data_IF_520988408338
#
_entry.id   IF_520988408338
#
_cell.length_a   1.000
_cell.length_b   1.000
_cell.length_c   1.000
_cell.angle_alpha   90.00
_cell.angle_beta   90.00
_cell.angle_gamma   90.00
#
_symmetry.space_group_name_H-M   'P 1'
#
loop_
_entity.id
_entity.type
_entity.pdbx_description
1 polymer ?
#
# COMPACT_ATOMS: atom_id res chain seq x y z
N UNK A 1 9.13 18.23 -25.30
CA UNK A 1 9.44 18.27 -24.19
C UNK A 1 9.13 17.50 -23.27
N UNK A 2 9.84 15.84 -23.97
CA UNK A 2 9.52 14.44 -23.45
C UNK A 2 10.32 14.61 -22.42
N UNK A 3 10.34 14.29 -21.04
CA UNK A 3 10.92 14.77 -20.06
C UNK A 3 11.05 13.36 -19.39
N UNK A 4 9.83 12.78 -19.92
CA UNK A 4 9.30 11.42 -19.05
C UNK A 4 9.09 10.70 -20.52
N UNK A 5 9.11 9.54 -20.28
CA UNK A 5 8.48 8.13 -20.86
C UNK A 5 7.12 8.26 -20.89
N UNK A 6 6.41 8.01 -21.44
CA UNK A 6 4.39 7.79 -21.60
C UNK A 6 4.75 6.37 -20.36
N UNK A 7 5.50 5.80 -20.30
CA UNK A 7 5.57 4.47 -19.40
C UNK A 7 5.46 5.26 -18.25
N UNK A 8 5.95 6.05 -17.74
CA UNK A 8 6.34 6.54 -16.49
C UNK A 8 5.36 7.44 -15.94
N UNK A 9 4.72 7.92 -16.98
CA UNK A 9 3.41 9.08 -16.58
C UNK A 9 2.63 9.43 -15.12
N UNK A 10 2.80 8.17 -14.79
CA UNK A 10 1.96 8.12 -13.34
C UNK A 10 2.56 7.55 -12.36
N UNK A 11 4.09 7.35 -12.09
CA UNK A 11 4.98 6.90 -11.64
C UNK A 11 5.92 8.34 -10.79
N UNK A 12 5.72 9.39 -11.59
CA UNK A 12 6.66 10.63 -11.28
C UNK A 12 5.90 12.00 -10.96
N UNK A 13 5.72 13.06 -10.02
CA UNK A 13 5.14 14.11 -10.05
C UNK A 13 6.35 14.97 -9.94
N UNK A 14 6.06 16.39 -10.71
CA UNK A 14 6.90 17.66 -9.95
C UNK A 14 6.18 18.52 -9.38
N UNK A 15 5.00 18.81 -9.08
CA UNK A 15 3.88 19.35 -8.55
C UNK A 15 4.52 20.68 -8.74
N UNK A 16 4.33 21.53 -10.09
CA UNK A 16 4.69 22.73 -10.71
C UNK A 16 3.35 23.73 -11.04
N UNK A 17 2.08 22.85 -11.15
CA UNK A 17 1.36 23.60 -10.96
C UNK A 17 0.39 23.00 -9.96
N UNK A 18 -1.21 23.75 -9.35
CA UNK A 18 -1.84 23.17 -8.34
C UNK A 18 -2.71 24.52 -8.00
N UNK A 19 -3.60 24.20 -7.34
CA UNK A 19 -4.57 25.48 -6.74
C UNK A 19 -4.04 26.37 -5.34
N UNK A 20 -4.18 27.48 -5.42
CA UNK A 20 -3.72 27.97 -3.78
C UNK A 20 -4.83 27.59 -3.20
N UNK A 21 -4.75 27.45 -1.64
CA UNK A 21 -5.98 27.15 -1.06
C UNK A 21 -6.20 27.64 0.35
N UNK A 22 -4.90 28.51 0.26
CA UNK A 22 -4.22 29.50 1.43
C UNK A 22 -5.62 30.44 1.27
N UNK A 23 -5.86 31.17 0.57
CA UNK A 23 -7.33 31.61 0.08
C UNK A 23 -8.87 31.55 0.29
N UNK A 24 -8.82 30.44 0.54
CA UNK A 24 -9.95 29.91 1.18
C UNK A 24 -10.52 29.89 2.37
N UNK A 25 -11.89 30.14 3.09
CA UNK A 25 -12.17 30.28 4.40
C UNK A 25 -11.83 29.26 4.95
N UNK A 26 -12.05 28.14 4.74
CA UNK A 26 -11.61 26.72 5.45
C UNK A 26 -10.13 26.60 6.02
N UNK A 27 -9.45 27.29 5.04
CA UNK A 27 -7.86 27.36 5.27
C UNK A 27 -7.69 28.37 6.28
N UNK A 28 -8.40 29.46 6.50
CA UNK A 28 -7.90 30.38 7.09
C UNK A 28 -8.53 30.10 8.43
N UNK A 29 -9.85 29.44 8.33
CA UNK A 29 -10.19 29.18 9.88
C UNK A 29 -9.85 27.68 10.61
N UNK A 30 -8.94 27.16 9.54
CA UNK A 30 -8.14 25.85 10.40
C UNK A 30 -7.44 26.00 11.50
N UNK A 31 -7.42 25.30 12.47
CA UNK A 31 -6.44 25.19 13.35
C UNK A 31 -4.41 24.24 12.78
N UNK A 32 -5.26 23.25 12.23
CA UNK A 32 -4.33 22.48 11.44
C UNK A 32 -4.95 22.36 9.97
N UNK A 33 -3.29 22.09 9.36
CA UNK A 33 -3.87 21.36 8.28
C UNK A 33 -3.36 20.45 8.02
N UNK A 34 -4.33 19.15 7.57
CA UNK A 34 -3.87 18.03 7.00
C UNK A 34 -3.30 17.52 5.55
N UNK A 35 -2.52 17.32 4.84
CA UNK A 35 -1.92 16.75 4.00
C UNK A 35 -1.94 15.26 3.50
N UNK A 36 -3.02 14.50 2.89
CA UNK A 36 -2.70 13.21 1.96
C UNK A 36 -1.55 13.11 0.73
N UNK A 37 -2.20 12.52 -0.60
CA UNK A 37 -2.13 12.55 -1.58
C UNK A 37 -2.08 13.63 -2.29
N UNK A 38 -0.84 14.59 -2.72
CA UNK A 38 -1.38 16.14 -3.34
C UNK A 38 -0.96 16.12 -5.00
N UNK A 39 -0.50 15.01 -5.16
CA UNK A 39 -0.20 15.59 -6.74
C UNK A 39 -1.03 15.44 -7.61
N UNK A 40 -0.94 15.48 -8.90
CA UNK A 40 -1.56 15.38 -10.24
C UNK A 40 -2.41 16.69 -10.04
N UNK A 41 -1.60 17.84 -10.00
CA UNK A 41 -2.22 19.03 -10.43
C UNK A 41 -2.97 19.64 -9.00
N UNK A 42 -3.51 19.09 -8.14
CA UNK A 42 -3.98 19.78 -6.77
C UNK A 42 -3.27 20.72 -6.14
N UNK A 43 -1.98 20.31 -5.31
CA UNK A 43 -1.11 21.34 -5.29
C UNK A 43 0.28 21.38 -5.67
N UNK A 44 0.90 22.93 -5.71
CA UNK A 44 2.37 23.11 -6.32
C UNK A 44 3.12 23.32 -5.46
N UNK A 45 4.44 22.67 -5.36
CA UNK A 45 5.81 23.13 -4.55
C UNK A 45 5.22 24.59 -3.99
N UNK A 46 4.93 25.79 -4.97
CA UNK A 46 5.03 27.10 -4.25
C UNK A 46 3.44 27.44 -3.46
N UNK A 47 2.56 26.25 -3.89
CA UNK A 47 1.32 26.35 -2.78
C UNK A 47 1.52 25.29 -1.29
N UNK A 48 2.62 24.68 -1.90
CA UNK A 48 2.72 23.47 -0.46
C UNK A 48 3.99 24.98 0.58
N UNK A 49 4.86 26.07 -0.15
CA UNK A 49 5.46 26.83 0.50
C UNK A 49 4.42 28.04 1.25
N UNK A 50 3.39 28.15 0.71
CA UNK A 50 2.81 29.20 1.10
C UNK A 50 1.50 28.56 2.42
N UNK A 51 1.18 27.08 2.24
CA UNK A 51 1.10 26.41 3.66
C UNK A 51 1.97 26.58 4.59
N UNK A 52 3.00 25.95 4.41
CA UNK A 52 3.67 25.98 5.75
C UNK A 52 4.14 27.29 6.12
N UNK A 53 4.77 28.34 5.26
CA UNK A 53 5.01 29.68 5.93
C UNK A 53 3.08 30.53 6.53
N UNK A 54 2.14 29.73 6.68
CA UNK A 54 0.82 30.30 7.36
C UNK A 54 1.49 30.42 9.03
N UNK A 55 2.25 29.75 9.24
CA UNK A 55 2.38 29.83 10.66
C UNK A 55 1.50 28.29 11.38
N UNK A 56 0.66 28.00 10.24
CA UNK A 56 -0.17 26.86 10.91
C UNK A 56 0.36 25.39 11.29
N UNK A 57 0.30 24.48 11.87
CA UNK A 57 0.81 23.00 12.04
C UNK A 57 0.30 22.11 10.77
N UNK A 58 1.23 21.68 10.32
CA UNK A 58 1.09 20.73 8.86
C UNK A 58 1.22 19.42 9.42
N UNK A 59 0.21 18.46 9.15
CA UNK A 59 -0.04 17.24 9.05
C UNK A 59 0.35 16.45 7.81
N UNK A 60 1.21 15.87 7.31
CA UNK A 60 1.82 15.31 6.22
C UNK A 60 1.19 13.66 6.36
N UNK A 61 0.08 12.95 6.12
CA UNK A 61 0.19 11.47 5.94
C UNK A 61 0.54 11.04 5.00
N UNK A 62 1.71 10.07 4.53
CA UNK A 62 2.20 9.64 3.25
C UNK A 62 1.78 8.00 2.91
N UNK A 63 1.24 8.19 2.04
CA UNK A 63 0.80 7.07 0.90
C UNK A 63 1.72 6.59 0.20
N UNK A 64 2.82 7.02 -0.05
CA UNK A 64 3.82 6.69 -0.89
C UNK A 64 5.15 7.62 -0.80
N UNK A 65 6.34 7.16 -1.39
CA UNK A 65 7.64 8.27 -0.90
C UNK A 65 8.07 9.52 -1.84
N UNK A 66 6.73 9.85 -2.37
CA UNK A 66 7.02 11.27 -2.87
C UNK A 66 7.68 12.48 -2.06
N UNK A 67 6.78 12.91 -0.64
CA UNK A 67 6.91 14.00 -0.32
C UNK A 67 8.80 13.61 0.24
N UNK A 68 9.66 12.30 0.27
CA UNK A 68 10.82 11.83 0.53
C UNK A 68 12.12 12.01 -0.23
N UNK A 69 10.91 11.67 -1.65
CA UNK A 69 11.84 11.76 -2.84
C UNK A 69 11.87 13.23 -4.09
N UNK A 70 12.54 13.20 -4.85
CA UNK A 70 12.51 14.36 -5.43
C UNK A 70 10.60 14.36 -6.58
N UNK A 71 10.94 13.31 -7.34
CA UNK A 71 10.35 13.35 -8.55
C UNK A 71 9.34 11.49 -8.73
N UNK A 72 9.77 10.74 -8.06
CA UNK A 72 9.13 9.58 -7.56
C UNK A 72 8.16 9.32 -6.73
N UNK A 73 6.97 8.81 -6.94
CA UNK A 73 6.26 7.97 -5.79
C UNK A 73 6.64 6.89 -5.34
N UNK A 74 7.64 5.84 -5.64
CA UNK A 74 8.25 4.98 -5.16
C UNK A 74 9.39 4.80 -5.60
N UNK A 75 10.96 4.58 -4.87
CA UNK A 75 12.56 4.67 -5.50
C UNK A 75 13.05 3.48 -6.33
N UNK A 76 11.92 2.13 -5.81
CA UNK A 76 12.08 1.20 -6.29
C UNK A 76 14.14 0.59 -6.25
N UNK A 77 14.42 0.70 -5.35
CA UNK A 77 15.67 0.37 -4.58
C UNK A 77 16.97 1.36 -5.10
N UNK A 78 16.23 2.73 -5.57
CA UNK A 78 17.00 3.75 -5.60
C UNK A 78 17.55 4.71 -3.98
N UNK A 79 18.45 4.50 -3.89
CA UNK A 79 18.98 5.37 -2.04
C UNK A 79 19.23 6.55 -2.41
N UNK A 80 19.01 7.40 -3.35
CA UNK A 80 19.49 8.65 -3.60
C UNK A 80 18.61 9.97 -3.06
N UNK A 81 17.15 9.37 -2.75
CA UNK A 81 16.79 10.26 -2.24
C UNK A 81 17.45 10.72 -0.24
N UNK A 82 18.15 9.34 -0.12
CA UNK A 82 19.11 9.50 1.30
C UNK A 82 20.02 10.56 1.35
N UNK A 83 20.77 11.17 0.14
CA UNK A 83 21.44 11.68 -0.08
C UNK A 83 21.12 13.35 -0.92
N UNK A 84 20.88 12.79 -2.26
CA UNK A 84 20.74 14.19 -3.33
C UNK A 84 19.73 13.60 -4.67
N UNK A 85 18.66 13.65 -4.59
CA UNK A 85 18.08 13.09 -5.95
C UNK A 85 18.94 13.67 -7.27
N UNK A 86 19.21 12.58 -7.78
CA UNK A 86 19.82 13.47 -9.33
C UNK A 86 20.44 12.00 -10.17
N UNK A 87 20.78 12.48 -11.61
CA UNK A 87 20.80 11.18 -12.61
C UNK A 87 19.23 10.36 -12.22
N UNK A 88 18.10 10.91 -12.96
CA UNK A 88 17.27 10.06 -11.97
C UNK A 88 16.99 8.66 -13.03
N UNK A 89 16.68 8.08 -13.12
CA UNK A 89 16.13 6.73 -14.16
C UNK A 89 14.68 7.01 -14.63
N UNK A 90 14.16 7.57 -14.03
CA UNK A 90 12.60 7.81 -14.59
C UNK A 90 12.61 8.96 -15.52
N UNK A 91 13.61 10.14 -16.00
CA UNK A 91 14.12 10.96 -16.66
C UNK A 91 14.61 10.40 -18.36
N UNK A 92 14.41 11.15 -19.18
CA UNK A 92 14.55 10.45 -20.67
C UNK A 92 16.58 10.59 -20.75
N UNK A 93 16.59 11.54 -19.77
CA UNK A 93 18.31 12.09 -19.90
C UNK A 93 18.45 12.17 -18.90
N UNK A 94 19.10 11.64 -17.85
CA UNK A 94 19.49 11.18 -16.55
C UNK A 94 20.89 12.31 -16.53
N UNK A 95 21.06 13.00 -15.63
CA UNK A 95 22.27 13.93 -15.33
C UNK A 95 22.48 14.38 -13.94
N UNK A 96 23.51 14.93 -13.50
CA UNK A 96 23.82 15.31 -12.04
C UNK A 96 22.96 16.79 -12.10
N UNK A 97 22.55 17.29 -12.92
CA UNK A 97 21.74 18.70 -12.63
C UNK A 97 20.16 18.86 -13.76
N UNK A 98 19.41 17.41 -13.43
CA UNK A 98 18.67 16.82 -14.01
C UNK A 98 17.25 17.78 -13.58
N UNK A 99 16.13 17.22 -14.01
CA UNK A 99 14.86 17.46 -13.21
C UNK A 99 14.94 17.36 -11.96
N UNK A 100 15.63 16.02 -11.68
CA UNK A 100 14.76 15.71 -10.42
C UNK A 100 16.00 16.18 -9.57
N UNK A 101 17.16 16.56 -9.65
CA UNK A 101 17.81 17.40 -8.58
C UNK A 101 17.30 18.88 -8.28
N UNK A 102 17.20 19.32 -9.46
CA UNK A 102 15.98 20.54 -9.10
C UNK A 102 15.03 20.70 -7.99
N UNK A 103 13.81 19.81 -8.19
CA UNK A 103 13.05 19.47 -7.90
C UNK A 103 13.26 19.09 -6.27
N UNK A 104 14.05 18.48 -6.12
CA UNK A 104 14.71 17.76 -4.79
C UNK A 104 15.33 19.06 -4.05
N UNK A 105 15.74 20.43 -4.63
CA UNK A 105 16.19 21.52 -4.22
C UNK A 105 15.48 22.56 -3.93
N UNK A 106 14.15 22.12 -4.76
CA UNK A 106 12.81 22.90 -4.75
C UNK A 106 12.28 22.53 -3.34
N UNK A 107 12.19 21.39 -2.89
CA UNK A 107 11.47 20.62 -1.93
C UNK A 107 12.75 21.05 -0.47
N UNK A 108 13.45 20.88 -0.62
CA UNK A 108 14.29 21.05 0.67
C UNK A 108 14.59 22.83 1.17
N UNK A 109 14.02 23.80 0.13
CA UNK A 109 14.25 25.26 0.60
C UNK A 109 12.40 25.18 0.72
N UNK A 110 11.53 24.56 0.19
CA UNK A 110 10.19 24.40 0.66
C UNK A 110 10.24 24.06 2.10
N UNK A 111 10.13 22.42 2.24
CA UNK A 111 9.77 21.95 3.97
C UNK A 111 10.82 23.07 4.95
N UNK A 112 11.67 23.67 4.65
CA UNK A 112 12.70 24.35 5.50
C UNK A 112 11.83 25.61 6.67
N UNK A 113 10.51 25.84 6.15
CA UNK A 113 9.87 26.92 6.16
C UNK A 113 9.01 26.87 7.06
N UNK A 114 8.71 26.05 7.44
CA UNK A 114 7.31 25.79 8.61
C UNK A 114 7.35 24.58 9.58
N UNK A 115 6.33 24.20 10.21
CA UNK A 115 5.97 23.30 11.23
C UNK A 115 5.13 22.18 10.54
N UNK A 116 6.46 20.85 9.84
CA UNK A 116 5.60 19.88 8.97
C UNK A 116 6.15 18.81 10.32
N UNK A 117 4.69 18.27 10.08
CA UNK A 117 4.63 16.86 11.11
C UNK A 117 4.56 15.64 9.19
N UNK A 118 5.53 14.39 9.75
CA UNK A 118 5.10 13.69 8.84
C UNK A 118 4.26 12.34 9.50
N UNK A 119 3.36 11.94 8.86
CA UNK A 119 2.98 10.46 9.10
C UNK A 119 2.96 9.76 7.88
N UNK A 120 3.70 8.27 8.38
CA UNK A 120 3.94 7.24 7.64
C UNK A 120 2.96 6.54 8.02
N UNK A 121 2.94 6.02 6.96
CA UNK A 121 1.42 5.00 7.11
C UNK A 121 1.67 3.44 7.70
N UNK A 122 3.06 3.13 7.61
CA UNK A 122 4.16 1.76 8.14
C UNK A 122 4.87 2.02 8.69
N UNK A 123 5.86 0.96 9.87
CA UNK A 123 7.31 1.35 9.83
C UNK A 123 8.18 0.95 9.06
N UNK A 124 7.77 0.37 8.10
CA UNK A 124 8.74 0.75 6.79
C UNK A 124 8.74 2.01 6.34
N UNK A 125 7.65 2.89 5.73
CA UNK A 125 7.92 3.45 5.31
C UNK A 125 8.32 5.20 6.15
N UNK A 126 8.31 4.50 7.38
CA UNK A 126 8.51 5.15 8.45
C UNK A 126 9.99 5.22 8.90
N UNK A 127 11.06 4.28 8.04
CA UNK A 127 12.24 3.85 8.50
C UNK A 127 12.58 4.66 7.38
N UNK A 128 12.39 4.48 6.12
CA UNK A 128 12.37 5.31 4.71
C UNK A 128 12.92 7.00 5.11
N UNK A 129 11.99 7.02 4.87
CA UNK A 129 11.39 8.51 5.51
C UNK A 129 13.16 9.33 6.50
N UNK A 130 12.94 8.22 7.28
CA UNK A 130 14.16 9.05 8.48
C UNK A 130 15.35 8.85 7.87
N UNK A 131 15.71 8.42 6.75
CA UNK A 131 16.71 8.24 5.86
C UNK A 131 17.17 9.51 4.57
N UNK A 132 15.57 9.46 4.73
CA UNK A 132 15.39 11.31 3.23
C UNK A 132 15.90 12.19 4.49
N UNK A 133 16.82 12.94 3.45
CA UNK A 133 17.65 14.19 3.52
C UNK A 133 16.75 15.05 3.32
N UNK A 134 15.53 15.09 2.62
CA UNK A 134 14.49 16.15 3.14
C UNK A 134 13.40 16.22 4.15
N UNK A 135 13.69 14.55 4.51
CA UNK A 135 12.65 14.61 5.88
C UNK A 135 13.09 14.39 6.76
N UNK A 136 13.87 13.49 7.10
CA UNK A 136 14.42 12.61 8.13
C UNK A 136 14.78 13.65 9.23
N UNK A 137 15.23 14.90 9.59
CA UNK A 137 15.27 15.85 10.14
C UNK A 137 14.25 16.08 11.07
N UNK A 138 12.82 16.02 10.53
CA UNK A 138 11.47 16.66 11.02
C UNK A 138 10.77 15.37 12.07
N UNK A 139 9.44 16.37 12.80
CA UNK A 139 8.65 15.39 13.39
C UNK A 139 8.31 13.78 12.80
N UNK A 140 8.28 12.62 12.80
CA UNK A 140 7.86 11.93 12.41
C UNK A 140 7.41 10.64 13.17
N UNK A 141 5.85 10.42 12.65
CA UNK A 141 5.05 9.57 13.70
C UNK A 141 4.26 8.60 12.24
N UNK A 142 4.00 7.54 13.02
CA UNK A 142 3.79 5.66 12.46
C UNK A 142 2.09 5.96 12.73
N UNK A 143 1.04 6.18 11.84
CA UNK A 143 -0.24 5.77 12.16
C UNK A 143 -0.74 5.19 10.93
N UNK A 144 -1.33 4.04 11.06
CA UNK A 144 -1.63 3.14 9.73
C UNK A 144 -2.43 3.63 9.32
N UNK A 145 -3.00 3.00 8.09
CA UNK A 145 -4.43 3.00 7.40
C UNK A 145 -5.95 2.73 8.08
N UNK A 146 -6.44 3.64 8.33
CA UNK A 146 -8.19 2.80 8.81
C UNK A 146 -8.20 2.17 7.80
N UNK A 147 -9.59 1.45 8.17
CA UNK A 147 -10.18 -0.07 7.46
C UNK A 147 -11.45 0.56 7.78
N UNK A 148 -12.07 0.74 6.71
CA UNK A 148 -14.09 0.60 7.14
C UNK A 148 -14.29 -0.86 7.13
N UNK A 149 -14.82 -1.07 8.47
CA UNK A 149 -15.07 -1.96 8.74
C UNK A 149 -16.51 -2.45 8.66
N UNK A 150 -17.17 -1.48 7.81
CA UNK A 150 -18.67 -1.52 7.44
C UNK A 150 -18.81 -2.15 5.79
N UNK A 151 -17.45 -2.14 5.06
CA UNK A 151 -17.47 -2.36 3.81
C UNK A 151 -16.82 -3.15 3.99
N UNK A 152 -16.34 -4.17 4.71
CA UNK A 152 -15.60 -5.46 4.46
C UNK A 152 -16.32 -6.22 5.90
N UNK A 153 -17.08 -7.17 5.23
CA UNK A 153 -17.79 -7.83 6.61
C UNK A 153 -17.18 -9.13 6.37
N UNK A 154 -17.42 -10.15 7.47
CA UNK A 154 -16.86 -11.75 7.82
C UNK A 154 -18.32 -11.95 6.82
N UNK A 155 -18.39 -12.99 5.86
CA UNK A 155 -19.62 -13.93 5.36
C UNK A 155 -19.27 -15.35 5.61
N UNK A 156 -20.07 -16.00 6.54
CA UNK A 156 -19.88 -17.17 6.08
C UNK A 156 -19.31 -18.07 5.17
N UNK A 157 -18.65 -18.42 5.01
CA UNK A 157 -17.67 -18.94 3.85
C UNK A 157 -18.38 -20.01 3.17
N UNK A 158 -19.11 -20.99 3.77
CA UNK A 158 -20.10 -21.99 3.08
C UNK A 158 -21.22 -21.16 2.25
N UNK A 159 -21.93 -20.29 2.49
CA UNK A 159 -22.51 -19.04 1.73
C UNK A 159 -22.19 -18.14 0.77
N UNK A 160 -21.02 -17.56 1.32
CA UNK A 160 -20.10 -16.98 0.26
C UNK A 160 -19.42 -17.65 -0.92
N UNK A 161 -19.08 -18.85 -1.05
CA UNK A 161 -18.64 -20.11 -1.88
C UNK A 161 -20.12 -20.01 -3.06
N UNK A 162 -21.42 -20.32 -2.08
CA UNK A 162 -22.43 -20.73 -2.86
C UNK A 162 -22.69 -19.86 -3.56
N UNK A 163 -22.49 -18.50 -3.02
CA UNK A 163 -23.22 -17.00 -3.82
C UNK A 163 -22.66 -16.85 -4.67
N UNK A 164 -21.27 -17.42 -5.11
CA UNK A 164 -20.72 -17.36 -6.18
C UNK A 164 -20.33 -17.96 -6.85
N UNK A 165 -20.56 -19.07 -6.68
CA UNK A 165 -20.57 -20.74 -7.78
C UNK A 165 -19.20 -20.98 -7.68
N UNK A 166 -18.84 -20.68 -6.36
CA UNK A 166 -16.96 -21.56 -6.34
C UNK A 166 -17.14 -23.19 -6.18
N UNK A 167 -16.30 -23.40 -6.52
CA UNK A 167 -15.75 -25.19 -6.43
C UNK A 167 -15.22 -25.33 -4.96
N UNK A 168 -15.04 -26.52 -4.67
CA UNK A 168 -15.19 -26.99 -3.36
C UNK A 168 -13.79 -27.16 -3.78
N UNK A 169 -12.76 -26.66 -3.83
CA UNK A 169 -10.96 -26.78 -3.24
C UNK A 169 -10.43 -25.52 -2.46
N UNK A 170 -9.41 -26.04 -2.58
CA UNK A 170 -8.75 -24.44 -1.94
C UNK A 170 -8.43 -23.43 -2.51
N UNK A 171 -9.23 -22.43 -1.96
CA UNK A 171 -9.70 -21.22 -3.25
C UNK A 171 -7.98 -20.00 -2.32
N UNK A 172 -7.80 -19.56 -3.40
CA UNK A 172 -6.39 -18.71 -3.15
C UNK A 172 -6.79 -17.90 -3.97
N UNK A 173 -7.30 -16.62 -3.18
CA UNK A 173 -7.30 -15.23 -3.93
C UNK A 173 -5.93 -14.48 -3.91
N UNK A 174 -6.27 -13.66 -5.19
CA UNK A 174 -4.76 -12.89 -5.47
C UNK A 174 -5.85 -11.28 -6.06
N UNK A 175 -5.19 -10.31 -6.42
CA UNK A 175 -6.21 -9.14 -6.89
C UNK A 175 -5.29 -8.23 -6.48
N UNK A 176 -5.66 -6.74 -7.37
CA UNK A 176 -4.95 -5.57 -7.13
C UNK A 176 -5.86 -4.60 -7.94
N UNK A 177 -5.43 -3.72 -8.59
CA UNK A 177 -5.99 -2.42 -9.17
C UNK A 177 -5.75 -2.95 -10.73
N UNK A 178 -4.26 -3.58 -10.78
CA UNK A 178 -4.24 -4.34 -11.66
C UNK A 178 -3.03 -5.40 -11.82
N UNK A 179 -3.55 -6.28 -12.06
CA UNK A 179 -2.88 -7.85 -11.78
C UNK A 179 -1.86 -7.77 -12.61
N UNK A 180 -1.95 -7.80 -13.71
CA UNK A 180 -0.73 -8.20 -14.19
C UNK A 180 0.53 -6.67 -14.43
N UNK A 181 0.40 -5.55 -13.20
CA UNK A 181 1.44 -5.34 -13.16
C UNK A 181 2.76 -5.90 -12.52
N UNK A 182 3.57 -5.49 -12.78
CA UNK A 182 5.13 -6.56 -12.41
C UNK A 182 5.30 -6.19 -11.13
N UNK A 183 4.85 -5.31 -10.32
CA UNK A 183 4.62 -4.70 -8.90
C UNK A 183 4.16 -5.72 -8.23
N UNK A 184 2.67 -6.26 -8.56
CA UNK A 184 2.06 -7.61 -7.65
C UNK A 184 2.52 -8.33 -7.95
N UNK A 185 3.29 -8.57 -8.80
CA UNK A 185 3.94 -9.68 -8.37
C UNK A 185 3.22 -11.07 -9.33
N UNK A 186 2.28 -10.90 -10.20
CA UNK A 186 2.11 -12.51 -10.46
C UNK A 186 2.63 -13.24 -11.16
N UNK A 187 3.94 -13.20 -11.54
CA UNK A 187 4.67 -14.47 -12.28
C UNK A 187 4.86 -14.78 -11.06
N UNK A 188 5.51 -14.04 -9.48
CA UNK A 188 5.57 -14.32 -8.24
C UNK A 188 4.34 -15.88 -7.47
N UNK A 189 3.77 -15.07 -7.78
CA UNK A 189 2.44 -16.26 -7.21
C UNK A 189 2.44 -17.50 -8.45
N UNK A 190 2.26 -17.44 -9.57
CA UNK A 190 2.26 -18.65 -10.90
C UNK A 190 3.32 -19.38 -10.54
N UNK A 191 4.40 -18.78 -10.10
CA UNK A 191 5.49 -19.74 -9.69
C UNK A 191 5.82 -20.47 -8.33
N UNK A 192 5.13 -20.10 -7.79
CA UNK A 192 4.68 -20.16 -5.86
C UNK A 192 3.73 -22.04 -5.91
N UNK A 193 2.54 -21.43 -7.02
CA UNK A 193 1.94 -22.71 -7.21
C UNK A 193 2.43 -23.63 -8.01
N UNK A 194 3.18 -23.50 -9.37
CA UNK A 194 3.68 -24.50 -9.93
C UNK A 194 4.96 -24.69 -9.24
N UNK A 195 5.74 -24.63 -7.80
CA UNK A 195 6.43 -25.28 -6.91
C UNK A 195 5.67 -25.81 -6.50
N UNK A 196 4.78 -25.67 -5.81
CA UNK A 196 3.40 -26.91 -5.20
C UNK A 196 3.10 -27.79 -5.61
N UNK A 197 2.50 -27.97 -7.30
CA UNK A 197 2.56 -28.73 -7.86
C UNK A 197 3.79 -29.82 -7.81
N UNK A 198 4.82 -29.09 -8.59
CA UNK A 198 6.06 -30.01 -8.99
C UNK A 198 6.76 -30.65 -7.14
N UNK A 199 6.18 -30.22 -6.02
CA UNK A 199 7.23 -30.96 -4.43
C UNK A 199 5.78 -32.23 -4.56
N UNK A 200 4.75 -31.99 -5.01
CA UNK A 200 3.41 -32.74 -4.64
C UNK A 200 2.93 -32.07 -3.34
N UNK A 201 3.14 -31.59 -3.03
CA UNK A 201 2.61 -30.70 -2.02
C UNK A 201 0.90 -30.47 -1.80
N UNK A 202 0.24 -30.37 -3.73
CA UNK A 202 -0.94 -30.45 -3.94
C UNK A 202 -1.40 -30.70 -4.95
N UNK A 203 -2.10 -31.31 -5.58
CA UNK A 203 -2.40 -31.73 -7.19
C UNK A 203 -2.85 -30.62 -7.58
N UNK A 204 -3.07 -30.34 -9.40
CA UNK A 204 -3.39 -30.02 -9.65
C UNK A 204 -4.58 -29.31 -9.72
N UNK A 205 -5.72 -30.25 -9.35
CA UNK A 205 -6.99 -29.84 -8.91
C UNK A 205 -7.43 -30.13 -8.14
N UNK A 206 -6.81 -29.50 -6.79
CA UNK A 206 -6.99 -29.36 -5.27
C UNK A 206 -7.15 -27.87 -5.12
N UNK A 207 -6.49 -27.09 -6.25
CA UNK A 207 -6.07 -25.43 -6.07
C UNK A 207 -6.98 -25.13 -7.24
N UNK A 208 -7.51 -23.44 -6.94
CA UNK A 208 -7.96 -22.41 -7.51
C UNK A 208 -8.01 -21.59 -6.92
N UNK A 209 -7.56 -20.84 -8.06
CA UNK A 209 -7.57 -19.07 -8.18
C UNK A 209 -8.82 -17.95 -8.02
N UNK A 210 -9.02 -17.15 -6.97
CA UNK A 210 -9.61 -16.16 -7.20
C UNK A 210 -9.22 -14.70 -7.50
N UNK A 211 -9.52 -14.22 -8.93
CA UNK A 211 -8.49 -13.67 -9.80
C UNK A 211 -9.27 -11.96 -9.78
N UNK A 212 -8.50 -10.81 -9.31
CA UNK A 212 -9.98 -10.21 -9.19
C UNK A 212 -8.87 -8.59 -9.70
N UNK A 213 -9.86 -7.83 -10.57
CA UNK A 213 -8.84 -6.77 -10.45
C UNK A 213 -8.64 -6.22 -11.97
N UNK A 214 -8.33 -5.22 -12.32
CA UNK A 214 -7.95 -5.01 -13.93
C UNK A 214 -6.45 -6.23 -14.42
N UNK A 215 -7.17 -6.00 -16.13
CA UNK A 215 -5.40 -6.62 -16.20
C UNK A 215 -5.75 -6.27 -17.69
N UNK A 216 -4.38 -5.48 -18.31
CA UNK A 216 -4.11 -5.08 -19.37
C UNK A 216 -3.59 -5.95 -20.49
N UNK A 217 -3.16 -6.94 -20.25
CA UNK A 217 -2.88 -8.25 -21.20
C UNK A 217 -3.50 -10.05 -20.87
N UNK A 218 -5.00 -9.57 -21.16
CA UNK A 218 -5.68 -10.66 -20.87
C UNK A 218 -4.78 -12.60 -21.41
N UNK A 219 -3.85 -12.42 -22.43
CA UNK A 219 -3.10 -13.74 -22.43
C UNK A 219 -2.52 -14.41 -21.21
N UNK A 220 -2.23 -13.23 -20.37
CA UNK A 220 -1.82 -13.78 -19.06
C UNK A 220 -2.72 -14.60 -18.06
N UNK A 221 -3.66 -14.34 -18.22
CA UNK A 221 -4.76 -15.30 -17.67
C UNK A 221 -4.56 -17.54 -18.11
N UNK A 222 -3.99 -17.19 -19.60
CA UNK A 222 -3.78 -18.58 -20.01
C UNK A 222 -2.61 -18.78 -19.45
N UNK A 223 -1.30 -18.46 -18.62
CA UNK A 223 -0.38 -19.03 -17.94
C UNK A 223 -0.72 -19.48 -16.68
N UNK A 224 -1.85 -19.40 -16.18
CA UNK A 224 -2.11 -19.93 -15.00
C UNK A 224 -2.35 -21.53 -14.65
N UNK A 225 -1.55 -21.85 -13.94
CA UNK A 225 -1.25 -23.43 -13.83
C UNK A 225 -2.80 -24.33 -12.96
N UNK A 226 -3.30 -23.80 -12.75
CA UNK A 226 -4.51 -24.37 -11.93
C UNK A 226 -6.00 -23.82 -12.80
N UNK A 227 -6.91 -24.18 -12.30
CA UNK A 227 -8.38 -23.86 -12.29
C UNK A 227 -8.53 -22.39 -11.49
N UNK A 228 -8.90 -21.71 -12.52
CA UNK A 228 -9.19 -20.30 -11.75
C UNK A 228 -10.79 -19.58 -12.09
N UNK A 229 -10.99 -18.12 -11.60
CA UNK A 229 -12.48 -17.30 -11.86
C UNK A 229 -11.54 -15.99 -11.72
N UNK A 230 -11.88 -15.56 -12.92
CA UNK A 230 -11.29 -13.88 -12.79
C UNK A 230 -12.92 -13.37 -13.02
N UNK A 231 -13.38 -11.96 -11.54
CA UNK A 231 -14.00 -11.23 -11.19
C UNK A 231 -13.60 -10.08 -12.25
N UNK A 232 -12.92 -9.87 -12.64
CA UNK A 232 -12.65 -8.23 -13.53
C UNK A 232 -12.27 -7.39 -12.33
N UNK A 233 -12.34 -5.99 -12.53
CA UNK A 233 -12.78 -4.94 -11.68
C UNK A 233 -13.74 -5.28 -10.90
N UNK A 234 -13.82 -5.24 -9.22
CA UNK A 234 -14.71 -5.29 -8.55
C UNK A 234 -14.95 -3.92 -8.05
N UNK A 235 -16.09 -3.47 -7.97
CA UNK A 235 -16.30 -2.34 -7.30
C UNK A 235 -17.04 -2.16 -5.81
N UNK A 236 -17.82 -2.92 -5.68
CA UNK A 236 -19.28 -3.34 -4.67
C UNK A 236 -17.76 -4.03 -3.49
N UNK A 237 -18.18 -3.09 -2.66
CA UNK A 237 -17.40 -3.48 -1.52
C UNK A 237 -17.95 -4.80 -0.90
N UNK A 238 -18.90 -5.35 -1.12
CA UNK A 238 -19.94 -6.74 -0.75
C UNK A 238 -19.89 -8.07 -1.35
N UNK A 239 -19.41 -7.50 -2.74
CA UNK A 239 -18.73 -8.94 -3.31
C UNK A 239 -17.38 -9.12 -3.16
N UNK A 240 -16.53 -8.38 -3.00
CA UNK A 240 -14.86 -8.05 -2.35
C UNK A 240 -15.01 -8.84 -0.96
N UNK A 241 -15.90 -8.46 -0.28
CA UNK A 241 -15.89 -9.03 1.42
C UNK A 241 -16.47 -10.61 0.74
N UNK A 242 -17.13 -11.13 0.19
CA UNK A 242 -17.86 -12.23 -0.34
C UNK A 242 -16.61 -13.14 -1.26
N UNK A 243 -15.83 -12.26 -1.80
CA UNK A 243 -14.53 -13.09 -2.70
C UNK A 243 -13.42 -13.78 -1.19
N UNK A 244 -13.17 -12.31 -0.14
CA UNK A 244 -12.53 -12.72 0.71
C UNK A 244 -12.72 -13.91 1.66
N UNK A 245 -14.19 -13.74 1.95
CA UNK A 245 -14.53 -14.90 2.80
C UNK A 245 -15.37 -15.67 2.20
N UNK A 246 -15.56 -16.17 1.29
CA UNK A 246 -14.89 -17.57 -0.09
C UNK A 246 -13.54 -18.10 0.43
N UNK A 247 -12.66 -17.23 0.11
CA UNK A 247 -11.46 -17.65 0.18
C UNK A 247 -10.55 -18.17 1.20
N UNK A 248 -9.58 -19.64 0.97
CA UNK A 248 -8.84 -20.04 2.35
C UNK A 248 -8.12 -19.23 2.48
N UNK A 249 -7.33 -18.25 2.05
CA UNK A 249 -6.26 -17.48 1.91
C UNK A 249 -6.23 -16.45 0.66
N UNK A 250 -5.67 -15.30 0.82
CA UNK A 250 -5.20 -13.96 0.40
C UNK A 250 -3.29 -14.69 0.06
N UNK A 251 -3.07 -13.97 -1.18
CA UNK A 251 -1.97 -13.64 -1.67
C UNK A 251 -1.36 -12.63 -1.69
N UNK A 252 -0.48 -11.74 -1.31
CA UNK A 252 0.20 -10.72 -1.66
C UNK A 252 1.67 -10.65 -2.24
N UNK A 253 1.95 -10.84 -3.46
CA UNK A 253 3.57 -10.97 -4.18
C UNK A 253 4.02 -9.88 -4.55
N UNK A 254 3.42 -8.52 -3.81
CA UNK A 254 4.20 -7.23 -4.13
C UNK A 254 5.33 -6.67 -3.73
N UNK A 255 6.03 -6.45 -4.88
CA UNK A 255 7.78 -6.27 -4.56
C UNK A 255 7.45 -5.36 -3.74
N UNK A 256 6.76 -4.46 -3.62
CA UNK A 256 6.46 -3.13 -1.79
C UNK A 256 5.07 -2.97 -1.79
N UNK A 257 4.92 -2.28 -0.74
CA UNK A 257 3.64 -1.85 -0.25
C UNK A 257 3.87 -0.83 0.82
N UNK A 258 2.94 0.28 0.37
CA UNK A 258 3.34 0.95 1.89
C UNK A 258 2.59 0.50 2.52
N UNK A 259 1.41 -0.16 2.48
CA UNK A 259 0.93 -0.51 3.75
C UNK A 259 0.33 -1.92 3.28
N UNK A 260 -0.69 -2.23 2.38
CA UNK A 260 -1.10 -3.44 2.10
C UNK A 260 -2.42 -3.22 2.26
N UNK A 261 -3.17 -2.41 1.57
CA UNK A 261 -4.53 -2.41 2.43
C UNK A 261 -5.39 -3.69 1.88
N UNK A 262 -4.84 -4.42 0.48
CA UNK A 262 -6.16 -5.69 0.69
C UNK A 262 -5.27 -6.99 1.26
N UNK A 263 -4.35 -6.54 2.11
CA UNK A 263 -3.86 -7.58 2.83
C UNK A 263 -5.29 -7.42 4.71
N UNK A 264 -4.88 -6.39 4.68
CA UNK A 264 -5.93 -6.07 5.69
C UNK A 264 -7.41 -6.03 5.55
N UNK A 265 -7.80 -5.94 4.26
CA UNK A 265 -9.22 -5.96 4.06
C UNK A 265 -9.60 -7.66 3.81
N UNK A 266 -8.70 -8.47 3.79
CA UNK A 266 -8.86 -9.87 3.50
C UNK A 266 -8.75 -10.58 4.95
N UNK A 267 -7.86 -9.87 5.96
CA UNK A 267 -8.44 -10.50 7.51
C UNK A 267 -8.97 -10.04 7.89
N UNK A 268 -9.91 -8.88 7.69
CA UNK A 268 -11.21 -8.13 8.20
C UNK A 268 -12.48 -9.20 7.73
N UNK A 269 -12.24 -9.86 6.13
CA UNK A 269 -13.02 -10.94 6.10
C UNK A 269 -12.79 -12.07 6.68
N UNK A 270 -12.08 -12.63 7.70
CA UNK A 270 -11.35 -14.17 7.48
C UNK A 270 -10.36 -14.63 7.24
N UNK A 271 -10.06 -13.95 6.01
CA UNK A 271 -9.28 -14.47 5.06
C UNK A 271 -7.75 -14.71 5.27
N UNK A 272 -7.14 -15.84 5.59
CA UNK A 272 -5.42 -15.51 6.11
C UNK A 272 -4.53 -15.48 5.32
N UNK A 273 -3.39 -14.17 5.26
CA UNK A 273 -2.72 -13.39 4.14
C UNK A 273 -1.84 -14.55 4.27
N UNK A 274 -1.07 -14.52 2.79
CA UNK A 274 0.30 -14.60 3.15
C UNK A 274 0.85 -13.92 1.86
N UNK A 275 2.03 -13.07 2.02
CA UNK A 275 2.99 -11.77 1.62
C UNK A 275 4.64 -12.11 1.97
N UNK A 276 5.16 -11.65 0.76
CA UNK A 276 6.32 -10.91 1.12
C UNK A 276 6.51 -10.11 2.27
N UNK A 277 8.07 -10.14 3.01
CA UNK A 277 7.87 -9.85 4.23
C UNK A 277 9.10 -8.62 4.21
N UNK A 278 8.87 -7.40 3.44
CA UNK A 278 9.92 -6.91 2.78
C UNK A 278 9.39 -5.06 2.41
N UNK A 279 8.23 -4.75 3.19
CA UNK A 279 7.65 -3.47 3.08
C UNK A 279 6.31 -3.55 4.11
N UNK A 280 5.54 -2.80 3.88
CA UNK A 280 4.46 -2.22 4.82
C UNK A 280 3.87 -3.15 4.53
N UNK A 281 3.25 -4.59 4.69
CA UNK A 281 2.51 -6.13 5.09
C UNK A 281 3.22 -6.29 6.21
N UNK A 282 4.68 -6.25 6.34
CA UNK A 282 5.49 -6.39 8.06
C UNK A 282 4.37 -5.92 9.28
N UNK A 283 3.63 -4.70 8.79
CA UNK A 283 2.65 -3.67 9.85
C UNK A 283 1.57 -4.60 9.93
N UNK A 284 1.08 -5.14 8.97
CA UNK A 284 -0.62 -5.73 9.18
C UNK A 284 -0.04 -7.72 9.72
N UNK A 285 1.11 -8.63 8.78
CA UNK A 285 1.02 -9.69 9.53
C UNK A 285 2.14 -9.95 10.41
N UNK A 286 1.81 -10.87 11.77
CA UNK A 286 2.57 -11.21 12.14
C UNK A 286 2.80 -12.56 11.93
N UNK A 287 3.92 -12.99 11.32
CA UNK A 287 4.92 -14.40 10.81
C UNK A 287 4.27 -15.43 11.73
N UNK A 288 3.51 -16.03 11.22
CA UNK A 288 3.21 -17.80 11.47
C UNK A 288 1.75 -17.68 12.66
N UNK A 289 1.35 -15.96 12.95
CA UNK A 289 0.35 -16.28 13.81
C UNK A 289 -0.91 -15.93 12.98
N UNK A 290 -0.78 -14.65 12.29
CA UNK A 290 -1.93 -14.08 11.55
C UNK A 290 -1.73 -14.21 10.20
N UNK A 291 -1.02 -14.66 9.78
CA UNK A 291 -0.52 -14.84 8.15
C UNK A 291 0.98 -15.26 7.93
N UNK A 292 1.41 -15.10 6.96
CA UNK A 292 2.68 -16.15 6.78
C UNK A 292 3.17 -14.79 5.65
N UNK A 293 4.77 -14.34 6.32
CA UNK A 293 5.81 -13.44 5.70
C UNK A 293 6.88 -14.37 5.33
N UNK A 294 6.73 -14.16 3.50
CA UNK A 294 7.80 -14.91 3.14
C UNK A 294 9.39 -14.20 2.99
N UNK A 295 10.00 -14.57 2.85
CA UNK A 295 11.41 -13.75 2.05
C UNK A 295 11.22 -13.53 0.69
N UNK A 296 11.57 -12.04 1.06
CA UNK A 296 11.46 -11.03 -0.49
C UNK A 296 11.96 -11.85 -1.26
N UNK A 297 10.91 -11.63 -2.26
CA UNK A 297 11.19 -12.49 -3.49
C UNK A 297 11.57 -13.97 -3.84
N UNK A 298 11.56 -14.66 -2.82
CA UNK A 298 11.43 -16.14 -2.43
C UNK A 298 10.61 -16.77 -2.85
N UNK A 299 10.20 -17.11 -4.28
CA UNK A 299 9.02 -17.93 -4.79
C UNK A 299 8.84 -19.54 -4.07
N UNK A 300 9.92 -19.93 -3.64
CA UNK A 300 10.38 -20.89 -2.48
C UNK A 300 9.46 -20.55 -1.61
N UNK A 301 9.93 -19.35 -0.99
CA UNK A 301 9.17 -19.33 0.50
C UNK A 301 8.12 -19.05 0.39
N UNK A 302 7.14 -18.41 -0.72
CA UNK A 302 6.29 -18.36 -0.85
C UNK A 302 4.79 -19.48 -0.81
N UNK A 303 5.56 -20.27 -1.63
CA UNK A 303 5.14 -21.45 -1.69
C UNK A 303 4.71 -22.21 -0.03
N UNK A 304 6.24 -22.26 0.45
CA UNK A 304 6.04 -22.39 1.93
C UNK A 304 4.79 -21.92 2.69
N UNK A 305 4.37 -20.72 2.56
CA UNK A 305 3.77 -19.79 3.27
C UNK A 305 2.34 -20.30 2.89
N UNK A 306 2.03 -19.98 1.07
CA UNK A 306 0.53 -21.07 0.84
C UNK A 306 0.40 -22.77 1.50
N UNK A 307 1.69 -23.45 1.66
CA UNK A 307 0.94 -24.45 1.79
C UNK A 307 1.10 -24.40 3.29
N UNK A 308 1.73 -23.77 3.81
CA UNK A 308 1.19 -23.82 5.46
C UNK A 308 -0.16 -22.78 5.76
N UNK A 309 -0.56 -21.93 5.40
CA UNK A 309 -1.62 -20.83 5.45
C UNK A 309 -2.61 -22.28 4.97
N UNK A 310 -2.98 -23.30 4.24
CA UNK A 310 -3.72 -23.30 3.66
C UNK A 310 -3.86 -25.06 4.57
N UNK A 311 -3.00 -25.49 5.41
CA UNK A 311 -3.05 -26.73 5.84
C UNK A 311 -3.03 -26.30 7.79
N UNK A 312 -2.20 -25.45 8.30
CA UNK A 312 -1.51 -25.42 9.27
C UNK A 312 -2.37 -24.45 10.01
N UNK A 313 -2.32 -22.80 9.11
CA UNK A 313 -3.07 -21.73 9.57
C UNK A 313 -4.43 -21.61 9.68
N UNK A 314 -4.80 -22.17 9.44
CA UNK A 314 -6.44 -21.93 10.00
C UNK A 314 -7.06 -23.09 10.78
N UNK A 315 -5.97 -23.76 11.44
CA UNK A 315 -6.38 -24.83 12.48
C UNK A 315 -6.07 -23.50 13.46
N UNK A 316 -5.00 -22.44 13.63
CA UNK A 316 -5.12 -21.69 14.57
C UNK A 316 -5.43 -20.48 15.04
N UNK A 317 -6.31 -20.01 14.58
CA UNK A 317 -7.03 -18.80 14.05
C UNK A 317 -8.31 -19.36 13.15
N UNK A 318 -9.12 -18.63 14.29
CA UNK A 318 -10.61 -18.50 13.29
C UNK A 318 -10.28 -17.50 12.52
N UNK A 319 -11.97 -17.15 11.24
CA UNK A 319 -12.21 -16.09 11.01
C UNK A 319 -12.44 -15.17 11.92
N UNK A 320 -12.89 -15.21 13.24
CA UNK A 320 -13.35 -14.08 13.66
C UNK A 320 -12.18 -13.49 14.48
N UNK A 321 -11.27 -14.42 14.93
CA UNK A 321 -10.21 -14.04 15.32
C UNK A 321 -9.41 -12.84 14.90
N UNK A 322 -9.26 -13.22 13.36
CA UNK A 322 -8.07 -12.47 12.29
C UNK A 322 -9.03 -10.99 12.46
N UNK A 323 -10.65 -11.38 12.25
CA UNK A 323 -11.45 -10.12 12.13
C UNK A 323 -10.90 -9.47 13.40
N UNK A 324 -11.06 -9.80 14.42
CA UNK A 324 -10.69 -8.86 15.69
C UNK A 324 -9.95 -8.21 15.34
N UNK A 325 -8.69 -8.94 15.40
CA UNK A 325 -7.18 -8.69 15.32
C UNK A 325 -7.47 -6.75 14.64
N UNK A 326 -7.80 -6.93 13.42
CA UNK A 326 -8.21 -5.90 12.35
C UNK A 326 -8.70 -4.86 12.80
N UNK A 327 -9.66 -4.91 13.71
CA UNK A 327 -10.31 -4.27 14.16
C UNK A 327 -9.63 -3.07 15.43
N UNK A 328 -8.95 -3.96 16.34
CA UNK A 328 -8.46 -3.75 17.14
C UNK A 328 -7.18 -3.00 16.75
N UNK A 329 -6.35 -2.97 15.65
CA UNK A 329 -5.54 -2.17 15.44
C UNK A 329 -5.64 -1.36 14.07
N UNK A 330 -6.58 -1.44 13.03
CA UNK A 330 -6.89 -0.59 11.74
C UNK A 330 -8.59 0.04 11.89
N UNK A 331 -9.38 -0.36 12.91
CA UNK A 331 -10.82 0.42 12.95
C UNK A 331 -10.27 1.86 12.60
N UNK A 332 -11.68 2.45 12.17
CA UNK A 332 -11.66 4.17 12.16
C UNK A 332 -11.63 4.67 12.96
N UNK A 333 -12.21 4.19 13.99
CA UNK A 333 -12.05 4.80 15.81
C UNK A 333 -10.55 4.50 16.09
N UNK A 334 -9.91 3.64 16.13
CA UNK A 334 -8.25 3.61 16.84
C UNK A 334 -7.68 4.43 16.12
N UNK A 335 -7.84 4.43 14.79
CA UNK A 335 -6.88 5.46 13.66
C UNK A 335 -7.22 6.71 14.18
N UNK A 336 -8.41 7.24 14.21
CA UNK A 336 -8.61 8.15 14.25
C UNK A 336 -8.38 8.89 15.61
N UNK A 337 -8.48 8.29 16.67
CA UNK A 337 -7.75 8.32 18.08
C UNK A 337 -6.20 8.57 17.83
N UNK A 338 -5.56 8.09 17.16
CA UNK A 338 -4.30 8.41 17.26
C UNK A 338 -3.93 9.53 16.44
N UNK A 339 -4.88 10.19 15.51
CA UNK A 339 -4.78 11.23 14.41
C UNK A 339 -5.16 12.77 15.67
N UNK A 340 -5.95 12.48 16.43
CA UNK A 340 -6.96 13.51 17.25
C UNK A 340 -5.82 13.77 18.36
N UNK A 341 -4.94 12.75 18.88
CA UNK A 341 -4.27 12.98 19.89
C UNK A 341 -3.08 13.54 19.36
N UNK A 342 -2.25 13.25 18.23
CA UNK A 342 -1.27 14.06 17.49
C UNK A 342 -1.58 15.37 17.30
N UNK A 343 -3.21 15.75 16.46
CA UNK A 343 -3.57 16.92 16.79
C UNK A 343 -3.79 17.75 17.61
N UNK A 344 -4.30 17.41 19.02
CA UNK A 344 -3.91 18.04 20.53
C UNK A 344 -2.89 18.47 21.22
N UNK A 345 -1.69 17.81 20.46
CA UNK A 345 -0.43 18.16 20.93
C UNK A 345 0.44 19.07 20.00
N UNK A 346 -0.25 18.85 18.74
CA UNK A 346 0.42 20.34 18.06
C UNK A 346 -0.34 21.69 18.17
N UNK A 347 -1.70 21.28 18.78
CA UNK A 347 -2.56 22.40 19.01
C UNK A 347 -1.70 23.42 20.45
N UNK A 348 -1.97 22.46 21.55
CA UNK A 348 -1.04 22.93 22.63
C UNK A 348 0.29 23.34 22.68
N UNK A 349 1.08 23.15 21.78
CA UNK A 349 2.46 23.52 21.78
C UNK A 349 2.01 24.50 20.85
N UNK A 350 1.06 24.99 20.15
CA UNK A 350 1.64 26.07 18.97
C UNK A 350 0.23 28.01 19.99
N UNK A 351 0.18 27.48 20.96
CA UNK A 351 -0.19 28.62 22.35
C UNK A 351 1.08 28.66 23.48
N UNK A 352 1.72 27.74 23.41
CA UNK A 352 2.97 28.09 24.19
C UNK A 352 4.26 29.06 23.49
#
# INVERSE_FOLDING_TARGET
>A
NNLFSRKNLFTVSIANAGIDITRTKAFKEADIIHLHWINQGMLSLKGIRKILASGKPVVWTMHDMWPCTAICHHAQGCNRYQTACQACPYLRFPSQNDLSHRVFNQKKNVYAQGNLHIVAVSQWLSALVKQSTLLGGMAIHTINNALSLNDFQLIDKTEARKQLQLPDKYLIAFGSARIDDPIKGFDYLLEAIQTLIRRGDFEQDELHLLLFGGIKDANRLAEVPVSYTYFGDIEEKEQLSALYSAADITVSASLYETFGQTLAEAQACGCLPVSFGNSGQTDIITHKVDGYLAKAYDTGDLANGIAWALREGKENLSPTDLRQRVVQRFSGEVIANQYIHLYQQLIDKSHE
#
